data_IF_122129208751
#
_entry.id   IF_122129208751
#
_cell.length_a   1.000
_cell.length_b   1.000
_cell.length_c   1.000
_cell.angle_alpha   90.00
_cell.angle_beta   90.00
_cell.angle_gamma   90.00
#
_symmetry.space_group_name_H-M   'P 1'
#
loop_
_entity.id
_entity.type
_entity.pdbx_description
1 polymer ?
#
# COMPACT_ATOMS: atom_id res chain seq x y z
N UNK A 1 -8.02 -23.99 3.72
CA UNK A 1 -7.37 -21.89 4.14
C UNK A 1 -7.49 -21.58 5.19
N UNK A 2 -6.39 -21.10 6.04
CA UNK A 2 -6.95 -20.75 7.50
C UNK A 2 -7.56 -19.09 7.19
N UNK A 3 -7.59 -18.81 8.44
CA UNK A 3 -8.66 -17.29 8.70
C UNK A 3 -8.09 -16.04 7.29
N UNK A 4 -8.70 -15.38 6.70
CA UNK A 4 -8.43 -14.45 5.61
C UNK A 4 -7.51 -13.30 5.89
N UNK A 5 -7.13 -13.17 4.86
CA UNK A 5 -6.05 -11.55 5.42
C UNK A 5 -7.03 -10.53 5.60
N UNK A 6 -8.07 -10.28 5.41
CA UNK A 6 -8.72 -8.97 5.94
C UNK A 6 -9.07 -9.18 7.44
N UNK A 7 -9.15 -10.71 7.78
CA UNK A 7 -9.66 -10.59 9.14
C UNK A 7 -8.38 -10.58 10.38
N UNK A 8 -7.62 -11.26 9.51
CA UNK A 8 -6.27 -10.99 10.60
C UNK A 8 -6.12 -9.68 10.83
N UNK A 9 -5.87 -8.89 9.81
CA UNK A 9 -5.64 -7.03 9.99
C UNK A 9 -6.76 -6.49 10.69
N UNK A 10 -8.00 -6.85 10.60
CA UNK A 10 -9.37 -6.19 11.01
C UNK A 10 -8.92 -6.52 12.90
N UNK A 11 -8.53 -7.57 12.97
CA UNK A 11 -8.28 -8.10 14.81
C UNK A 11 -7.04 -7.07 14.95
N UNK A 12 -6.16 -6.85 14.39
CA UNK A 12 -4.97 -5.59 14.69
C UNK A 12 -5.86 -4.38 14.74
N UNK A 13 -6.72 -3.93 14.69
CA UNK A 13 -7.36 -2.42 13.78
C UNK A 13 -6.36 -1.91 12.47
N UNK A 14 -5.76 -2.33 11.88
CA UNK A 14 -5.57 -2.07 10.69
C UNK A 14 -6.52 -2.11 9.37
N UNK A 15 -6.75 -1.25 9.01
CA UNK A 15 -7.84 -0.81 7.47
C UNK A 15 -6.56 -0.69 6.55
N UNK A 16 -7.20 -1.72 5.38
CA UNK A 16 -6.66 -0.80 4.20
C UNK A 16 -6.36 0.48 3.59
N UNK A 17 -5.81 1.42 3.32
CA UNK A 17 -6.04 2.23 2.79
C UNK A 17 -6.38 2.52 1.59
N UNK A 18 -7.20 3.25 0.74
CA UNK A 18 -7.27 2.89 -0.86
C UNK A 18 -6.16 3.47 -1.61
N UNK A 19 -5.56 2.75 -2.53
CA UNK A 19 -4.19 3.18 -3.21
C UNK A 19 -4.04 4.59 -3.67
N UNK A 20 -2.59 5.18 -3.31
CA UNK A 20 -1.93 6.14 -3.60
C UNK A 20 -1.87 6.54 -5.71
N UNK A 21 -2.66 7.60 -5.61
CA UNK A 21 -2.14 7.39 -7.43
C UNK A 21 -0.91 7.76 -7.52
N UNK A 22 -0.61 7.34 -8.53
CA UNK A 22 1.63 7.69 -8.82
C UNK A 22 1.59 9.21 -9.04
N UNK A 23 2.94 9.66 -8.49
CA UNK A 23 3.44 10.70 -8.43
C UNK A 23 3.93 11.22 -9.46
N UNK A 24 4.34 10.78 -10.46
CA UNK A 24 4.69 10.65 -11.70
C UNK A 24 4.23 10.06 -12.91
N UNK A 25 4.56 10.14 -13.87
CA UNK A 25 4.27 9.25 -15.25
C UNK A 25 4.75 7.94 -15.19
N UNK A 26 4.31 6.89 -14.01
CA UNK A 26 4.37 5.44 -13.78
C UNK A 26 2.67 4.82 -13.51
N UNK A 27 3.20 3.41 -13.72
CA UNK A 27 1.88 2.78 -13.41
C UNK A 27 1.88 2.33 -11.65
N UNK A 28 0.62 2.32 -10.61
CA UNK A 28 0.99 1.98 -9.32
C UNK A 28 1.42 0.24 -9.11
N UNK A 29 1.27 -0.58 -9.73
CA UNK A 29 1.84 -1.88 -10.58
C UNK A 29 2.29 -2.65 -11.54
N UNK A 30 3.23 -3.43 -11.66
CA UNK A 30 3.08 -4.00 -13.21
C UNK A 30 2.90 -5.13 -12.98
N UNK A 31 2.84 -6.06 -13.89
CA UNK A 31 2.81 -7.92 -13.51
C UNK A 31 3.85 -8.30 -14.69
N UNK A 32 4.36 -8.96 -14.21
CA UNK A 32 5.68 -10.09 -15.63
C UNK A 32 5.34 -11.38 -14.92
N UNK A 33 4.52 -12.23 -15.61
CA UNK A 33 3.96 -13.74 -15.34
C UNK A 33 3.32 -13.66 -14.25
N UNK A 34 3.84 -14.91 -13.55
CA UNK A 34 3.24 -14.66 -12.00
C UNK A 34 4.28 -13.98 -11.13
N UNK A 35 4.89 -12.60 -11.53
CA UNK A 35 5.25 -11.62 -10.16
C UNK A 35 4.36 -10.35 -10.08
N UNK A 36 4.29 -9.76 -9.27
CA UNK A 36 3.42 -8.74 -9.30
C UNK A 36 4.45 -7.45 -8.50
N UNK A 37 4.74 -6.30 -9.14
CA UNK A 37 6.01 -5.11 -8.87
C UNK A 37 4.97 -4.11 -8.28
N UNK A 38 5.06 -3.28 -7.27
CA UNK A 38 4.46 -2.25 -6.71
C UNK A 38 5.53 -0.90 -7.22
N UNK A 39 4.62 -0.15 -6.98
CA UNK A 39 5.72 1.28 -7.21
C UNK A 39 5.67 1.65 -5.71
N UNK A 40 7.03 2.08 -5.51
CA UNK A 40 6.76 3.03 -4.22
C UNK A 40 6.11 3.49 -3.24
N UNK A 41 5.98 2.83 -1.83
CA UNK A 41 4.53 3.53 -1.26
C UNK A 41 5.02 4.57 -0.09
N UNK A 42 4.31 5.34 -0.22
CA UNK A 42 4.98 6.10 1.39
C UNK A 42 3.98 6.05 2.34
N UNK A 43 4.27 6.59 3.43
CA UNK A 43 3.38 6.56 4.89
C UNK A 43 2.38 7.79 5.06
N UNK A 44 1.15 7.43 3.83
CA UNK A 44 -0.08 8.06 3.73
C UNK A 44 -0.80 7.74 4.83
N UNK A 45 -1.86 8.96 5.13
CA UNK A 45 -3.12 8.44 6.22
C UNK A 45 -3.48 9.81 5.46
N UNK A 46 -5.36 9.35 4.92
CA UNK A 46 -6.30 10.01 4.83
C UNK A 46 -5.55 11.70 3.39
N UNK A 47 -4.60 11.06 2.69
CA UNK A 47 -3.70 11.54 1.94
C UNK A 47 -2.52 12.61 1.99
N UNK A 48 -2.45 12.35 3.25
CA UNK A 48 -1.32 12.97 3.83
C UNK A 48 -0.16 12.25 4.32
N UNK A 49 1.25 12.72 4.10
CA UNK A 49 2.44 12.14 4.86
C UNK A 49 2.68 12.31 5.91
N UNK A 50 2.34 10.72 6.81
CA UNK A 50 2.94 11.01 8.36
C UNK A 50 4.13 11.06 8.80
N UNK A 51 5.22 10.65 7.94
CA UNK A 51 6.71 10.85 8.65
C UNK A 51 7.70 11.41 7.17
N UNK A 52 8.61 12.22 7.17
CA UNK A 52 9.38 12.44 6.24
C UNK A 52 10.43 12.12 7.37
N UNK A 53 11.66 11.83 6.44
CA UNK A 53 12.97 11.32 6.50
C UNK A 53 13.44 12.36 7.66
N UNK A 54 14.40 11.98 8.35
CA UNK A 54 15.44 13.09 8.89
C UNK A 54 16.76 13.40 8.01
N UNK A 55 16.67 14.15 7.45
CA UNK A 55 18.05 14.96 6.68
C UNK A 55 18.98 15.75 7.76
#
# INVERSE_FOLDING_TARGET
>A
MGETIEKRLSDLGVTIPAAAAPAANYVPYCRTGNLLFTAGQLPLKDGKLQASGLL
#
